data_IF_058790281379
#
_entry.id   IF_058790281379
#
_cell.length_a   1.000
_cell.length_b   1.000
_cell.length_c   1.000
_cell.angle_alpha   90.00
_cell.angle_beta   90.00
_cell.angle_gamma   90.00
#
_symmetry.space_group_name_H-M   'P 1'
#
loop_
_entity.id
_entity.type
_entity.pdbx_description
1 polymer ?
#
# COMPACT_ATOMS: atom_id res chain seq x y z
N UNK A 1 -0.35 23.07 0.75
CA UNK A 1 -1.79 22.07 0.86
C UNK A 1 -2.52 23.37 0.69
N UNK A 2 -3.44 22.79 -0.31
CA UNK A 2 -4.39 23.25 -1.39
C UNK A 2 -6.06 22.27 -0.99
N UNK A 3 -6.85 23.22 -0.31
CA UNK A 3 -8.03 22.44 0.18
C UNK A 3 -8.64 22.76 -0.80
N UNK A 4 -9.59 22.06 -0.96
CA UNK A 4 -11.18 22.22 -1.71
C UNK A 4 -12.24 21.83 -1.42
N UNK A 5 -13.02 22.55 -0.99
CA UNK A 5 -14.37 22.40 -0.24
C UNK A 5 -15.56 22.05 -1.88
N UNK A 6 -16.21 21.15 -2.38
CA UNK A 6 -17.29 20.84 -3.37
C UNK A 6 -18.39 21.20 -2.48
N UNK A 7 -19.28 22.20 -2.74
CA UNK A 7 -20.52 22.87 -2.78
C UNK A 7 -21.66 21.58 -3.53
N UNK A 8 -22.44 21.75 -3.16
CA UNK A 8 -23.94 21.41 -3.87
C UNK A 8 -23.66 19.99 -4.07
N UNK A 9 -22.83 19.21 -4.14
CA UNK A 9 -22.88 18.11 -4.62
C UNK A 9 -24.36 17.09 -4.04
N UNK A 10 -24.82 16.62 -5.07
CA UNK A 10 -26.12 15.64 -5.01
C UNK A 10 -26.38 14.71 -4.22
N UNK A 11 -27.08 14.00 -3.69
CA UNK A 11 -26.79 12.64 -3.03
C UNK A 11 -26.60 11.61 -3.48
N UNK A 12 -27.23 11.73 -4.73
CA UNK A 12 -27.08 10.12 -5.86
C UNK A 12 -25.27 9.87 -5.89
N UNK A 13 -24.81 11.04 -6.30
CA UNK A 13 -22.83 11.18 -6.09
C UNK A 13 -22.75 10.96 -5.29
N UNK A 14 -22.93 11.97 -3.57
CA UNK A 14 -22.50 11.75 -2.88
C UNK A 14 -22.16 9.90 -1.81
N UNK A 15 -23.52 9.27 -2.18
CA UNK A 15 -23.50 7.77 -2.24
C UNK A 15 -23.43 6.96 -2.92
N UNK A 16 -22.71 7.34 -4.02
CA UNK A 16 -21.76 6.64 -4.81
C UNK A 16 -20.41 6.49 -4.51
N UNK A 17 -19.69 7.65 -3.96
CA UNK A 17 -18.71 7.94 -3.51
C UNK A 17 -18.55 7.30 -2.11
N UNK A 18 -19.12 7.05 -1.31
CA UNK A 18 -19.17 6.71 -0.11
C UNK A 18 -18.94 4.66 -0.31
N UNK A 19 -20.10 4.40 -1.26
CA UNK A 19 -20.07 3.07 -1.64
C UNK A 19 -18.81 2.64 -1.95
N UNK A 20 -18.41 3.35 -3.26
CA UNK A 20 -17.38 2.90 -3.83
C UNK A 20 -15.99 2.65 -2.72
N UNK A 21 -16.09 4.04 -1.72
CA UNK A 21 -15.02 4.32 -0.27
C UNK A 21 -14.90 2.63 0.49
N UNK A 22 -16.00 2.76 0.42
CA UNK A 22 -16.59 1.20 1.17
C UNK A 22 -15.91 0.09 0.27
N UNK A 23 -16.52 -0.01 -0.76
CA UNK A 23 -15.83 -1.33 -1.43
C UNK A 23 -14.26 -1.58 -1.29
N UNK A 24 -13.77 -0.28 -1.86
CA UNK A 24 -12.52 -0.26 -2.03
C UNK A 24 -11.41 -0.66 -0.40
N UNK A 25 -11.68 -0.12 0.62
CA UNK A 25 -11.60 -0.24 1.57
C UNK A 25 -10.79 1.19 1.99
N UNK A 26 -11.04 2.34 1.26
CA UNK A 26 -10.31 3.75 1.44
C UNK A 26 -11.21 4.44 2.59
N UNK A 27 -11.10 5.72 2.76
CA UNK A 27 -11.45 6.78 3.03
C UNK A 27 -11.84 7.93 1.95
N UNK A 28 -12.58 8.62 2.79
CA UNK A 28 -13.34 9.28 1.29
C UNK A 28 -12.50 9.99 0.80
N UNK A 29 -11.76 10.79 1.28
CA UNK A 29 -10.47 11.77 1.19
C UNK A 29 -9.82 11.60 -0.45
N UNK A 30 -9.29 9.59 0.21
CA UNK A 30 -8.84 8.78 -0.77
C UNK A 30 -9.39 8.83 -2.04
N UNK A 31 -10.60 8.23 -1.87
CA UNK A 31 -11.55 7.63 -2.77
C UNK A 31 -11.43 9.19 -3.86
N UNK A 32 -11.88 9.96 -3.62
CA UNK A 32 -11.97 11.38 -4.26
C UNK A 32 -10.47 11.70 -4.67
N UNK A 33 -9.55 11.69 -4.35
CA UNK A 33 -8.43 11.98 -4.91
C UNK A 33 -8.43 10.86 -5.96
N UNK A 34 -8.17 9.63 -5.48
CA UNK A 34 -8.46 8.57 -6.87
C UNK A 34 -8.90 9.15 -8.04
N UNK A 35 -10.00 9.29 -7.83
CA UNK A 35 -11.10 9.75 -8.77
C UNK A 35 -10.84 10.69 -9.85
N UNK A 36 -10.66 11.64 -9.20
CA UNK A 36 -9.73 13.36 -9.79
C UNK A 36 -8.78 12.85 -10.51
N UNK A 37 -7.82 12.02 -9.97
CA UNK A 37 -6.46 11.23 -10.25
C UNK A 37 -7.05 10.66 -11.91
N UNK A 38 -8.00 9.50 -11.68
CA UNK A 38 -8.64 9.26 -12.92
C UNK A 38 -8.94 10.06 -13.68
N UNK A 39 -9.79 10.91 -13.50
CA UNK A 39 -10.60 11.53 -14.18
C UNK A 39 -9.37 12.95 -14.81
N UNK A 40 -8.08 12.83 -14.41
CA UNK A 40 -7.59 14.22 -15.24
C UNK A 40 -6.24 13.19 -15.69
N UNK A 41 -6.41 11.72 -15.67
CA UNK A 41 -5.06 10.77 -16.41
C UNK A 41 -3.71 11.05 -15.60
N UNK A 42 -4.17 11.35 -14.13
CA UNK A 42 -2.94 11.37 -13.73
C UNK A 42 -2.66 9.83 -12.72
N UNK A 43 -1.44 9.42 -13.33
CA UNK A 43 -1.07 7.97 -12.79
C UNK A 43 -0.50 8.05 -11.64
N UNK A 44 -1.63 7.67 -10.56
CA UNK A 44 -0.93 7.44 -9.29
C UNK A 44 0.18 6.13 -8.72
N UNK A 45 1.89 6.64 -9.21
CA UNK A 45 2.55 5.95 -9.09
C UNK A 45 2.88 5.94 -7.75
N UNK A 46 2.50 6.25 -6.19
CA UNK A 46 3.01 6.08 -4.95
C UNK A 46 2.33 5.62 -4.02
N UNK A 47 0.87 4.44 -4.65
CA UNK A 47 -0.08 4.19 -3.61
C UNK A 47 -0.17 2.52 -3.95
N UNK A 48 0.67 1.88 -4.95
CA UNK A 48 0.64 0.85 -5.45
C UNK A 48 1.02 -0.05 -4.81
N UNK A 49 2.48 0.00 -3.74
CA UNK A 49 3.40 -0.83 -3.88
C UNK A 49 3.00 -1.93 -2.51
N UNK A 50 2.46 -0.99 -1.65
CA UNK A 50 2.25 -2.01 -0.25
C UNK A 50 1.50 -3.10 -0.37
N UNK A 51 0.43 -2.55 -0.85
CA UNK A 51 -0.74 -4.42 -1.11
C UNK A 51 0.19 -4.91 -2.24
N UNK A 52 0.51 -4.73 -3.13
CA UNK A 52 1.22 -5.65 -4.43
C UNK A 52 2.37 -6.51 -3.41
N UNK A 53 2.82 -6.15 -2.53
CA UNK A 53 3.66 -7.34 -1.88
C UNK A 53 3.10 -7.90 -0.50
N UNK A 54 1.72 -8.09 -0.47
CA UNK A 54 1.47 -8.28 0.89
C UNK A 54 1.24 -10.11 0.66
N UNK A 55 1.23 -10.53 -0.75
CA UNK A 55 1.23 -12.33 -0.80
C UNK A 55 2.87 -12.31 -0.65
N UNK A 56 3.35 -11.93 -0.59
CA UNK A 56 4.83 -12.13 -0.02
C UNK A 56 5.09 -12.70 1.34
N UNK A 57 3.85 -12.13 2.20
CA UNK A 57 4.43 -11.81 4.33
C UNK A 57 3.96 -13.01 4.45
N UNK A 58 5.05 -13.46 5.35
CA UNK A 58 4.57 -14.65 6.35
C UNK A 58 4.45 -15.97 5.81
N UNK A 59 5.19 -16.25 4.05
CA UNK A 59 5.05 -17.39 3.25
C UNK A 59 6.35 -18.34 3.77
N UNK A 60 7.22 -18.04 4.82
CA UNK A 60 8.44 -19.26 4.65
C UNK A 60 7.11 -20.34 5.72
N UNK A 61 7.74 -21.03 5.76
CA UNK A 61 7.37 -22.58 6.48
C UNK A 61 8.24 -22.24 7.95
N UNK A 62 8.65 -22.87 8.69
CA UNK A 62 8.80 -23.16 10.17
C UNK A 62 10.72 -23.84 9.41
N UNK A 63 10.41 -24.74 8.51
CA UNK A 63 11.45 -25.62 7.99
C UNK A 63 12.33 -24.58 7.09
N UNK A 64 11.73 -23.55 6.54
CA UNK A 64 12.33 -22.97 5.39
C UNK A 64 13.36 -22.00 6.26
N UNK A 65 12.59 -21.31 7.16
CA UNK A 65 13.71 -20.35 8.05
C UNK A 65 14.91 -21.35 8.95
N UNK A 66 14.79 -22.09 9.41
CA UNK A 66 15.37 -22.76 9.82
C UNK A 66 16.62 -23.26 9.04
N UNK A 67 16.51 -23.76 7.71
CA UNK A 67 17.33 -23.91 6.81
C UNK A 67 18.18 -22.82 6.48
N UNK A 68 17.56 -21.99 5.98
CA UNK A 68 18.04 -20.56 6.09
C UNK A 68 19.12 -19.69 7.02
N UNK A 69 18.46 -20.08 8.36
CA UNK A 69 19.60 -19.17 9.35
C UNK A 69 20.70 -20.01 9.57
N UNK A 70 20.92 -21.41 9.41
CA UNK A 70 21.92 -22.17 9.70
C UNK A 70 22.71 -21.92 8.36
N UNK A 71 22.13 -21.78 6.93
CA UNK A 71 23.34 -21.81 5.48
C UNK A 71 23.75 -20.28 5.72
N UNK A 72 22.72 -19.00 6.38
CA UNK A 72 23.71 -17.62 6.43
C UNK A 72 24.52 -17.57 7.75
N UNK A 73 24.61 -18.16 8.66
CA UNK A 73 25.15 -18.43 10.05
C UNK A 73 26.62 -17.56 10.15
N UNK A 74 27.46 -18.17 8.98
CA UNK A 74 28.96 -17.25 8.66
C UNK A 74 28.98 -16.43 8.43
N UNK A 75 27.75 -15.42 7.46
CA UNK A 75 27.28 -14.28 7.24
C UNK A 75 27.54 -13.06 8.55
N UNK A 76 26.78 -13.98 9.81
CA UNK A 76 26.97 -13.02 10.79
C UNK A 76 28.00 -13.09 11.75
N UNK A 77 29.34 -13.61 11.33
CA UNK A 77 30.60 -13.43 12.17
C UNK A 77 30.79 -12.23 11.79
N UNK A 78 31.26 -11.37 12.72
CA UNK A 78 32.08 -10.12 12.40
C UNK A 78 33.27 -10.75 12.12
N UNK A 79 34.48 -10.55 11.62
CA UNK A 79 35.59 -10.69 11.93
C UNK A 79 36.48 -9.13 12.14
N UNK A 80 36.82 -9.16 13.34
CA UNK A 80 37.82 -8.02 13.63
C UNK A 80 38.78 -7.44 12.79
N UNK A 81 39.40 -8.51 12.05
CA UNK A 81 40.40 -7.95 10.65
C UNK A 81 39.53 -7.14 9.37
N UNK A 82 38.32 -7.07 9.20
CA UNK A 82 37.31 -6.32 8.39
C UNK A 82 36.86 -5.26 8.53
N UNK A 83 37.87 -4.88 9.48
CA UNK A 83 37.30 -3.14 10.07
C UNK A 83 38.78 -2.53 10.15
#
# INVERSE_FOLDING_TARGET
MKSITIHNIDTETANLIESKAKESGLSLNKTIKMLLHKALGISNSQQQNKESFKQFFGVWSQEEFEQFEENTKDFRKVDQNDW
#
